data_IF_832462405113
#
_entry.id   IF_832462405113
#
_cell.length_a   1.000
_cell.length_b   1.000
_cell.length_c   1.000
_cell.angle_alpha   90.00
_cell.angle_beta   90.00
_cell.angle_gamma   90.00
#
_symmetry.space_group_name_H-M   'P 1'
#
loop_
_entity.id
_entity.type
_entity.pdbx_description
1 polymer ?
#
# COMPACT_ATOMS: atom_id res chain seq x y z
N UNK A 1 -23.08 24.19 42.85
CA UNK A 1 -21.59 24.87 42.92
C UNK A 1 -20.57 23.90 43.63
N UNK A 2 -19.45 23.49 43.91
CA UNK A 2 -18.03 23.71 42.80
C UNK A 2 -17.86 21.93 42.42
N UNK A 3 -17.28 21.39 41.88
CA UNK A 3 -16.59 19.90 41.20
C UNK A 3 -15.20 19.94 42.05
N UNK A 4 -15.44 18.33 43.09
CA UNK A 4 -13.74 17.93 42.91
C UNK A 4 -13.64 16.42 42.33
N UNK A 5 -13.13 16.20 41.77
CA UNK A 5 -12.94 15.04 40.57
C UNK A 5 -11.69 14.69 41.62
N UNK A 6 -11.62 13.65 41.51
CA UNK A 6 -10.60 11.97 42.28
C UNK A 6 -11.44 11.09 41.67
N UNK A 7 -10.54 10.17 40.06
CA UNK A 7 -9.47 9.83 39.91
C UNK A 7 -8.79 8.76 40.88
N UNK A 8 -9.29 7.65 40.42
CA UNK A 8 -8.01 6.30 40.23
C UNK A 8 -9.51 4.93 39.59
N UNK A 9 -9.00 4.33 38.51
CA UNK A 9 -8.78 3.18 38.12
C UNK A 9 -8.90 3.04 36.75
N UNK A 10 -7.53 2.88 35.98
CA UNK A 10 -6.31 1.86 35.26
C UNK A 10 -7.10 1.35 34.34
N UNK A 11 -7.51 1.75 33.27
CA UNK A 11 -7.79 1.46 31.87
C UNK A 11 -6.59 0.05 31.44
N UNK A 12 -6.81 -0.60 31.97
CA UNK A 12 -5.97 -1.94 31.37
C UNK A 12 -5.82 -2.13 29.47
N UNK A 13 -5.17 -1.54 29.22
CA UNK A 13 -4.78 -1.73 27.99
C UNK A 13 -3.58 -2.78 28.01
N UNK A 14 -4.25 -3.73 27.76
CA UNK A 14 -3.86 -4.91 26.99
C UNK A 14 -3.03 -5.00 25.80
N UNK A 15 -1.65 -4.24 26.09
CA UNK A 15 -1.05 -4.71 24.73
C UNK A 15 -1.00 -5.82 24.28
N UNK A 16 -1.62 -6.48 23.45
CA UNK A 16 -1.68 -7.28 22.99
C UNK A 16 -0.55 -7.28 21.71
N UNK A 17 0.43 -7.96 22.01
CA UNK A 17 1.22 -7.98 21.59
C UNK A 17 1.25 -9.22 20.43
N UNK A 18 0.43 -8.78 19.29
CA UNK A 18 -0.07 -9.50 17.92
C UNK A 18 1.73 -9.92 17.16
N UNK A 19 2.12 -11.07 17.28
CA UNK A 19 2.98 -11.32 16.46
C UNK A 19 2.90 -10.74 14.91
N UNK A 20 2.36 -9.83 14.13
CA UNK A 20 1.84 -9.35 13.21
C UNK A 20 2.74 -10.15 12.26
N UNK A 21 2.25 -11.05 11.23
CA UNK A 21 2.60 -11.39 9.70
C UNK A 21 3.41 -10.19 9.52
N UNK A 22 5.17 -10.56 9.15
CA UNK A 22 5.95 -9.66 8.55
C UNK A 22 5.41 -9.03 7.80
N UNK A 23 5.26 -7.41 7.37
CA UNK A 23 4.88 -6.82 6.21
C UNK A 23 5.60 -6.84 5.33
N UNK A 24 6.77 -7.05 5.35
CA UNK A 24 8.41 -6.92 4.73
C UNK A 24 8.38 -7.93 3.59
N UNK A 25 8.92 -7.51 2.80
CA UNK A 25 9.16 -8.58 1.31
C UNK A 25 8.38 -7.80 0.02
N UNK A 26 8.70 -8.68 -0.95
CA UNK A 26 8.33 -8.04 -2.11
C UNK A 26 6.55 -8.58 -2.23
N UNK A 27 5.72 -7.62 -2.73
CA UNK A 27 4.31 -7.97 -2.81
C UNK A 27 3.94 -7.58 -4.22
N UNK A 28 2.81 -8.64 -5.04
CA UNK A 28 2.90 -8.99 -6.58
C UNK A 28 1.24 -9.01 -6.56
N UNK A 29 0.64 -8.20 -7.09
CA UNK A 29 -0.73 -8.41 -8.09
C UNK A 29 -0.64 -8.11 -9.48
N UNK A 30 -1.76 -8.19 -9.88
CA UNK A 30 -2.19 -7.72 -11.30
C UNK A 30 -3.08 -6.48 -11.02
N UNK A 31 -3.31 -5.47 -11.93
CA UNK A 31 -4.07 -4.43 -12.11
C UNK A 31 -4.92 -4.60 -13.02
N UNK A 32 -6.34 -4.73 -13.24
CA UNK A 32 -7.51 -4.51 -14.67
C UNK A 32 -6.99 -5.71 -15.32
N UNK A 33 -6.30 -7.05 -14.82
CA UNK A 33 -5.69 -8.31 -15.46
C UNK A 33 -4.41 -7.71 -16.16
N UNK A 34 -3.73 -6.23 -16.64
CA UNK A 34 -2.73 -5.70 -17.80
C UNK A 34 -1.58 -5.78 -16.92
N UNK A 35 -2.02 -4.65 -16.14
CA UNK A 35 -0.64 -4.44 -15.33
C UNK A 35 0.02 -5.35 -14.22
N UNK A 36 1.33 -5.40 -14.04
CA UNK A 36 2.04 -5.90 -13.09
C UNK A 36 1.95 -4.90 -11.92
N UNK A 37 1.86 -5.17 -10.60
CA UNK A 37 1.94 -4.67 -9.28
C UNK A 37 3.32 -5.22 -9.16
N UNK A 38 4.85 -4.11 -8.22
CA UNK A 38 5.25 -4.97 -7.47
C UNK A 38 5.35 -4.01 -6.09
N UNK A 39 4.98 -4.34 -4.98
CA UNK A 39 5.77 -3.62 -4.15
C UNK A 39 6.16 -4.53 -3.24
N UNK A 40 7.31 -3.84 -2.81
CA UNK A 40 8.68 -3.86 -1.73
C UNK A 40 8.50 -3.09 -0.38
N UNK A 41 7.87 -3.51 0.70
CA UNK A 41 7.67 -3.36 1.77
C UNK A 41 8.87 -3.39 3.16
N UNK A 42 9.48 -2.72 3.76
CA UNK A 42 10.25 -2.48 5.43
C UNK A 42 9.23 -1.90 5.85
N UNK A 43 9.53 -2.45 7.20
CA UNK A 43 8.79 -1.87 8.65
C UNK A 43 10.06 -1.90 9.27
N UNK A 44 10.16 -0.77 9.36
CA UNK A 44 11.28 -0.75 10.84
C UNK A 44 10.79 0.12 12.21
N UNK A 45 10.08 -0.70 13.38
CA UNK A 45 9.86 -0.13 14.70
C UNK A 45 8.06 0.72 14.16
N UNK A 46 7.56 0.17 12.96
CA UNK A 46 6.72 0.89 12.43
C UNK A 46 6.32 1.95 11.72
N UNK A 47 7.92 2.26 11.15
CA UNK A 47 7.89 3.09 9.98
C UNK A 47 8.07 2.26 8.79
N UNK A 48 7.02 2.24 8.26
CA UNK A 48 7.01 1.64 6.71
C UNK A 48 7.17 2.58 5.27
N UNK A 49 8.42 1.51 5.14
CA UNK A 49 9.30 2.63 3.86
C UNK A 49 9.08 1.07 2.91
N UNK A 50 9.44 1.79 1.28
CA UNK A 50 9.15 0.95 -0.17
C UNK A 50 8.92 1.83 -0.65
N UNK A 51 9.10 0.91 -1.82
CA UNK A 51 8.49 1.00 -3.20
C UNK A 51 7.44 0.39 -3.80
N UNK A 52 6.78 0.94 -4.47
CA UNK A 52 5.64 0.63 -5.36
C UNK A 52 6.14 0.99 -6.61
N UNK A 53 5.83 0.27 -7.75
CA UNK A 53 6.39 -0.05 -8.74
C UNK A 53 4.82 -0.90 -9.85
N UNK A 54 4.47 -0.38 -10.97
CA UNK A 54 3.94 -0.75 -12.09
C UNK A 54 4.47 -1.30 -13.31
N UNK A 55 4.44 -2.40 -13.87
CA UNK A 55 4.72 -2.44 -15.10
C UNK A 55 4.02 -2.63 -16.34
N UNK A 56 3.80 -2.02 -17.31
CA UNK A 56 3.00 -2.26 -18.27
C UNK A 56 3.71 -4.13 -19.03
N UNK A 57 3.28 -4.77 -19.43
CA UNK A 57 3.45 -5.77 -19.88
C UNK A 57 3.30 -5.97 -22.08
N UNK A 58 2.74 -4.69 -21.78
CA UNK A 58 2.63 -4.96 -23.40
C UNK A 58 3.89 -4.08 -24.05
N UNK A 59 4.74 -4.76 -24.89
CA UNK A 59 6.06 -4.11 -25.59
C UNK A 59 5.42 -2.53 -26.55
N UNK A 60 4.04 -2.44 -26.63
CA UNK A 60 4.07 -1.43 -28.00
C UNK A 60 3.52 -0.18 -26.51
N UNK A 61 3.34 -0.32 -25.38
CA UNK A 61 3.18 1.23 -24.80
C UNK A 61 4.81 1.69 -24.78
N UNK A 62 5.69 1.74 -24.90
CA UNK A 62 6.90 2.23 -25.26
C UNK A 62 7.20 3.37 -26.39
N UNK A 63 6.15 3.10 -26.77
CA UNK A 63 6.29 3.80 -28.07
C UNK A 63 4.88 3.96 -28.60
N UNK A 64 4.18 5.21 -28.78
CA UNK A 64 2.68 6.00 -28.79
C UNK A 64 2.60 6.13 -30.38
N UNK A 65 2.05 4.88 -30.71
CA UNK A 65 1.26 5.26 -32.54
C UNK A 65 0.06 6.02 -32.04
N UNK A 66 -0.55 6.94 -33.56
CA UNK A 66 -1.33 7.87 -33.33
C UNK A 66 -3.00 7.40 -32.73
N UNK A 67 -3.05 6.16 -32.36
CA UNK A 67 -4.47 5.79 -32.11
C UNK A 67 -5.12 5.71 -30.86
N UNK A 68 -4.31 6.62 -30.18
CA UNK A 68 -5.13 7.68 -28.86
C UNK A 68 -5.65 6.47 -27.99
N UNK A 69 -4.22 5.16 -27.68
CA UNK A 69 -4.64 4.52 -26.20
C UNK A 69 -3.48 5.61 -25.55
N UNK A 70 -4.47 5.67 -24.09
CA UNK A 70 -3.52 6.68 -23.38
C UNK A 70 -3.77 5.61 -22.16
N UNK A 71 -2.21 5.18 -21.91
CA UNK A 71 -1.67 4.00 -21.09
C UNK A 71 -1.59 5.57 -19.40
N UNK A 72 -2.41 5.97 -19.36
CA UNK A 72 -2.14 7.32 -18.21
C UNK A 72 -1.82 6.48 -16.90
N UNK A 73 -2.19 5.29 -16.12
CA UNK A 73 -2.33 4.58 -14.98
C UNK A 73 -0.76 3.95 -15.10
N UNK A 74 -0.23 3.26 -16.21
CA UNK A 74 1.11 2.62 -16.11
C UNK A 74 2.14 3.36 -16.69
N UNK A 75 2.37 4.18 -17.29
CA UNK A 75 3.55 5.08 -18.28
C UNK A 75 3.73 5.99 -16.91
N UNK A 76 2.62 6.83 -16.54
CA UNK A 76 2.96 7.38 -15.46
C UNK A 76 3.32 7.35 -14.08
N UNK A 77 3.03 6.05 -13.69
CA UNK A 77 3.34 5.72 -12.39
C UNK A 77 4.48 4.95 -11.46
N UNK A 78 5.19 4.67 -12.73
CA UNK A 78 6.97 4.03 -12.64
C UNK A 78 7.11 3.76 -11.48
N UNK A 79 8.49 3.78 -10.73
CA UNK A 79 8.49 3.58 -9.45
C UNK A 79 8.44 4.88 -8.54
N UNK A 80 7.76 4.88 -7.52
CA UNK A 80 7.60 5.42 -6.46
C UNK A 80 7.54 4.85 -5.45
N UNK A 81 8.36 6.03 -4.75
CA UNK A 81 9.15 5.98 -3.04
C UNK A 81 7.54 6.19 -2.56
N UNK A 82 7.50 5.12 -1.20
CA UNK A 82 6.98 5.61 -0.35
C UNK A 82 7.41 6.65 0.95
N UNK A 83 6.83 7.73 0.79
CA UNK A 83 7.27 8.88 1.54
C UNK A 83 6.78 9.25 3.16
N UNK A 84 5.62 8.85 3.51
CA UNK A 84 5.05 8.19 4.77
C UNK A 84 3.99 7.02 4.95
N UNK A 85 4.63 6.34 5.40
CA UNK A 85 4.33 4.91 6.06
C UNK A 85 3.96 4.32 7.10
N UNK A 86 2.95 4.09 7.74
CA UNK A 86 2.96 3.41 9.60
C UNK A 86 2.44 2.27 9.13
N UNK A 87 3.09 1.46 9.88
CA UNK A 87 1.92 -0.16 10.05
C UNK A 87 1.59 -0.22 11.56
N UNK A 88 0.54 -0.56 11.68
CA UNK A 88 -0.52 -0.77 13.23
C UNK A 88 -1.15 -2.22 13.39
N UNK A 89 -0.77 -3.08 13.91
CA UNK A 89 -0.77 -4.34 13.33
C UNK A 89 -0.81 -5.30 12.21
N UNK A 90 -2.19 -5.70 11.60
CA UNK A 90 -2.45 -5.92 9.95
C UNK A 90 -2.81 -5.07 9.75
N UNK A 91 -2.81 -3.59 9.61
CA UNK A 91 -3.43 -2.60 9.03
C UNK A 91 -2.11 -1.88 8.74
N UNK A 92 -1.97 -1.31 7.54
CA UNK A 92 -0.84 -0.19 7.31
C UNK A 92 -1.50 0.79 6.43
N UNK A 93 -1.05 2.18 6.27
CA UNK A 93 -1.17 3.15 5.87
C UNK A 93 0.02 3.72 5.07
N UNK A 94 0.35 3.81 3.91
CA UNK A 94 1.18 4.65 2.82
C UNK A 94 0.66 5.37 2.03
N UNK A 95 1.71 6.70 1.59
CA UNK A 95 1.34 7.80 0.56
C UNK A 95 2.49 7.64 0.07
N UNK A 96 2.40 7.67 -1.45
CA UNK A 96 3.11 7.48 -2.74
C UNK A 96 2.86 9.25 -3.50
N UNK A 97 3.94 9.71 -4.15
CA UNK A 97 3.88 11.10 -4.99
C UNK A 97 3.57 10.71 -6.50
N UNK A 98 2.49 11.08 -7.12
CA UNK A 98 1.98 11.16 -8.36
C UNK A 98 1.81 12.57 -9.26
N UNK A 99 2.29 12.50 -10.37
CA UNK A 99 2.55 14.18 -10.80
C UNK A 99 2.62 14.97 -9.58
N UNK A 100 3.44 14.70 -8.92
CA UNK A 100 3.77 15.71 -7.52
C UNK A 100 2.39 15.86 -6.48
N UNK A 101 1.46 14.95 -6.39
CA UNK A 101 -0.12 15.04 -5.76
C UNK A 101 0.48 13.72 -4.77
N UNK A 102 0.20 14.36 -3.41
CA UNK A 102 0.26 12.86 -2.62
C UNK A 102 -1.32 11.99 -3.26
N UNK A 103 -0.59 10.18 -3.18
CA UNK A 103 -1.78 9.82 -3.26
C UNK A 103 -1.80 8.31 -1.64
N UNK A 104 -2.72 8.53 -1.50
CA UNK A 104 -2.63 7.78 -0.14
C UNK A 104 -3.40 6.17 -0.37
N UNK A 105 -2.65 5.42 0.77
CA UNK A 105 -2.97 3.81 0.41
C UNK A 105 -3.41 3.59 1.48
N UNK A 106 -4.73 2.82 1.90
CA UNK A 106 -4.83 2.02 3.14
C UNK A 106 -4.72 0.40 2.66
N UNK A 107 -3.99 -0.02 3.52
CA UNK A 107 -4.13 -1.62 3.80
C UNK A 107 -4.29 -2.37 4.78
N UNK A 108 -4.78 -3.84 4.66
CA UNK A 108 -4.73 -4.68 5.37
C UNK A 108 -4.14 -5.80 4.86
N UNK A 109 -3.39 -6.89 6.16
CA UNK A 109 -3.09 -8.12 6.17
C UNK A 109 -3.64 -9.46 6.24
N UNK A 110 -4.57 -9.47 5.39
CA UNK A 110 -5.05 -11.12 5.82
C UNK A 110 -4.93 -12.30 5.23
N UNK A 111 -4.45 -13.64 5.52
CA UNK A 111 -4.97 -14.69 4.89
C UNK A 111 -4.06 -14.75 3.65
N UNK A 112 -2.60 -14.47 4.11
CA UNK A 112 -1.08 -14.30 3.26
C UNK A 112 -1.69 -12.87 2.44
N UNK A 113 -2.56 -11.92 2.26
CA UNK A 113 -2.93 -11.38 1.14
C UNK A 113 -2.55 -9.95 1.68
N UNK A 114 -2.25 -9.07 0.97
CA UNK A 114 -2.14 -7.51 0.93
C UNK A 114 -3.26 -7.22 -0.03
N UNK A 115 -4.93 -6.33 0.85
CA UNK A 115 -5.35 -5.45 -0.11
C UNK A 115 -5.08 -4.07 -0.01
N UNK A 116 -4.97 -3.63 -0.38
CA UNK A 116 -4.60 -1.89 -0.90
C UNK A 116 -6.09 -1.64 -1.02
N UNK A 117 -6.13 -0.43 -0.72
CA UNK A 117 -7.38 0.69 -1.56
C UNK A 117 -6.76 1.94 -1.30
N UNK A 118 -7.32 2.52 -2.33
CA UNK A 118 -7.12 4.28 -2.60
C UNK A 118 -8.19 4.82 -3.53
N UNK A 119 -8.17 5.95 -3.15
CA UNK A 119 -8.99 6.84 -4.31
C UNK A 119 -7.93 8.06 -5.30
N UNK A 120 -8.20 7.42 -6.16
CA UNK A 120 -7.66 8.46 -7.60
C UNK A 120 -8.29 9.18 -8.31
N UNK A 121 -8.80 10.42 -8.66
CA UNK A 121 -9.81 11.20 -8.61
C UNK A 121 -11.13 11.03 -8.23
N UNK A 122 -12.45 10.05 -8.98
CA UNK A 122 -13.24 10.05 -8.31
C UNK A 122 -14.00 8.27 -8.57
N UNK A 123 -12.38 7.86 -8.80
CA UNK A 123 -12.43 6.34 -8.41
C UNK A 123 -12.01 5.55 -7.66
N UNK A 124 -12.36 4.77 -6.73
CA UNK A 124 -11.90 3.64 -5.41
C UNK A 124 -11.43 2.66 -6.11
N UNK A 125 -9.81 2.21 -6.24
CA UNK A 125 -9.12 1.53 -6.72
C UNK A 125 -9.34 0.07 -5.34
N UNK A 126 -9.05 -1.07 -5.66
CA UNK A 126 -9.22 -2.31 -4.98
C UNK A 126 -7.51 -3.11 -5.30
N UNK A 127 -6.85 -2.92 -4.80
CA UNK A 127 -5.69 -4.05 -5.26
C UNK A 127 -5.33 -5.16 -4.60
N UNK A 128 -5.46 -6.58 -4.63
CA UNK A 128 -4.88 -7.45 -3.99
C UNK A 128 -3.65 -8.33 -4.26
N UNK A 129 -2.77 -8.01 -3.46
CA UNK A 129 -1.02 -8.43 -3.58
C UNK A 129 -0.72 -9.86 -2.53
N UNK A 130 0.06 -10.78 -3.33
CA UNK A 130 0.60 -11.74 -2.59
C UNK A 130 2.19 -11.53 -2.57
N UNK A 131 2.28 -12.08 -2.04
CA UNK A 131 3.79 -12.54 -1.60
C UNK A 131 4.29 -13.83 -2.78
N UNK A 132 5.61 -13.63 -4.04
CA UNK A 132 5.82 -14.54 -4.83
C UNK A 132 6.02 -15.69 -4.14
N UNK A 133 5.27 -17.25 -4.24
CA UNK A 133 5.95 -17.79 -3.94
C UNK A 133 7.40 -18.26 -3.90
N UNK A 134 8.38 -18.75 -2.92
CA UNK A 134 9.40 -18.60 -2.54
C UNK A 134 9.59 -20.14 -4.08
N UNK A 135 10.79 -20.10 -4.79
CA UNK A 135 10.99 -21.21 -5.48
C UNK A 135 11.71 -21.86 -4.21
N UNK A 136 10.83 -23.35 -4.16
CA UNK A 136 12.00 -24.66 -3.73
C UNK A 136 13.18 -24.94 -4.11
#
# INVERSE_FOLDING_TARGET
MKKILLSIALVLTVVTVCLAASVDGVWKGLVEGQYNLSLTLKNDGGKLTGVFALVDNNPKSENPDEAGYTPYVAAQMGKNTITDGKVDGDNLQFTTTFNGKPVVYKGTIADGKLVLTTTFGTQNIKLTLKQPAVAK
#
